data_IF_567584409168
#
_entry.id   IF_567584409168
#
_cell.length_a   1.000
_cell.length_b   1.000
_cell.length_c   1.000
_cell.angle_alpha   90.00
_cell.angle_beta   90.00
_cell.angle_gamma   90.00
#
_symmetry.space_group_name_H-M   'P 1'
#
loop_
_entity.id
_entity.type
_entity.pdbx_description
1 polymer ?
#
# COMPACT_ATOMS: atom_id res chain seq x y z
N UNK A 1 -22.58 20.97 -11.09
CA UNK A 1 -21.07 20.27 -10.18
C UNK A 1 -20.46 20.95 -9.53
N UNK A 2 -20.25 21.92 -8.49
CA UNK A 2 -19.21 22.80 -8.63
C UNK A 2 -17.46 22.53 -8.77
N UNK A 3 -16.61 23.14 -9.33
CA UNK A 3 -15.15 22.37 -9.84
C UNK A 3 -14.59 22.02 -8.64
N UNK A 4 -15.25 22.67 -7.11
CA UNK A 4 -14.69 22.62 -5.65
C UNK A 4 -14.62 21.21 -5.16
N UNK A 5 -15.86 20.56 -5.71
CA UNK A 5 -16.74 18.96 -5.65
C UNK A 5 -15.57 17.99 -5.89
N UNK A 6 -15.27 18.52 -7.22
CA UNK A 6 -14.36 17.62 -7.75
C UNK A 6 -12.71 17.27 -7.64
N UNK A 7 -12.44 19.02 -6.89
CA UNK A 7 -10.92 18.72 -6.64
C UNK A 7 -11.12 18.46 -5.26
N UNK A 8 -12.17 18.36 -4.42
CA UNK A 8 -12.16 17.71 -2.75
C UNK A 8 -12.08 16.06 -3.03
N UNK A 9 -13.03 15.30 -3.62
CA UNK A 9 -12.88 14.13 -3.96
C UNK A 9 -11.60 13.46 -4.22
N UNK A 10 -11.26 14.13 -5.09
CA UNK A 10 -9.75 13.95 -5.94
C UNK A 10 -8.39 14.39 -5.06
N UNK A 11 -8.43 15.18 -3.90
CA UNK A 11 -7.32 15.09 -3.32
C UNK A 11 -7.32 14.33 -1.94
N UNK A 12 -8.75 14.22 -1.86
CA UNK A 12 -8.95 13.37 -0.05
C UNK A 12 -8.82 11.73 -0.93
N UNK A 13 -8.75 11.00 -2.29
CA UNK A 13 -8.93 10.09 -2.79
C UNK A 13 -7.24 9.86 -2.98
N UNK A 14 -6.44 11.12 -3.22
CA UNK A 14 -5.25 10.48 -3.46
C UNK A 14 -4.58 10.49 -2.28
N UNK A 15 -5.10 11.67 -1.28
CA UNK A 15 -4.90 11.42 0.44
C UNK A 15 -4.93 10.02 1.46
N UNK A 16 -5.85 9.54 0.27
CA UNK A 16 -6.50 7.81 0.67
C UNK A 16 -5.18 6.92 0.18
N UNK A 17 -4.88 6.71 -1.10
CA UNK A 17 -3.95 6.28 -1.35
C UNK A 17 -2.51 6.04 -1.09
N UNK A 18 -1.71 7.04 -0.51
CA UNK A 18 -0.90 7.49 0.00
C UNK A 18 -0.83 6.94 1.76
N UNK A 19 -2.22 6.75 2.03
CA UNK A 19 -2.17 6.28 3.96
C UNK A 19 -1.80 5.08 3.14
N UNK A 20 -2.81 4.24 2.59
CA UNK A 20 -2.88 2.52 2.02
C UNK A 20 -1.07 2.06 1.55
N UNK A 21 -0.80 3.09 0.73
CA UNK A 21 0.48 3.05 0.21
C UNK A 21 1.78 2.76 1.86
N UNK A 22 1.46 3.83 2.24
CA UNK A 22 2.67 4.04 3.31
C UNK A 22 3.16 2.54 3.78
N UNK A 23 2.09 2.22 4.88
CA UNK A 23 2.39 0.79 5.67
C UNK A 23 3.41 -0.19 4.56
N UNK A 24 2.68 -0.78 3.73
CA UNK A 24 3.45 -2.03 2.10
C UNK A 24 4.87 -1.49 1.97
N UNK A 25 4.81 0.08 1.99
CA UNK A 25 5.87 0.70 1.44
C UNK A 25 7.33 0.53 2.64
N UNK A 26 6.77 0.90 3.52
CA UNK A 26 7.48 0.75 4.98
C UNK A 26 8.11 -0.05 5.22
N UNK A 27 7.14 -1.33 4.82
CA UNK A 27 7.99 -2.66 5.69
C UNK A 27 8.67 -3.06 4.06
N UNK A 28 8.54 -3.29 2.78
CA UNK A 28 9.11 -3.81 2.24
C UNK A 28 10.22 -3.14 1.64
N UNK A 29 10.72 -1.78 2.32
CA UNK A 29 11.77 -1.36 2.24
C UNK A 29 12.89 -1.52 3.36
N UNK A 30 11.96 -1.74 4.57
CA UNK A 30 13.03 -2.67 5.38
C UNK A 30 13.28 -3.93 5.83
N UNK A 31 12.65 -4.78 4.87
CA UNK A 31 12.69 -6.18 4.22
C UNK A 31 13.70 -6.14 3.46
N UNK A 32 13.63 -5.73 2.56
CA UNK A 32 14.40 -5.38 1.15
C UNK A 32 15.84 -5.49 1.88
N UNK A 33 15.85 -4.29 2.71
CA UNK A 33 17.55 -3.76 3.27
C UNK A 33 18.18 -4.65 4.07
N UNK A 34 17.37 -5.77 5.09
CA UNK A 34 17.96 -6.77 5.59
C UNK A 34 17.80 -7.93 4.84
N UNK A 35 17.12 -8.03 3.50
CA UNK A 35 17.64 -9.42 2.82
C UNK A 35 18.93 -9.32 2.13
N UNK A 36 19.23 -7.79 1.06
CA UNK A 36 20.03 -7.19 1.16
C UNK A 36 21.65 -7.34 1.63
N UNK A 37 21.46 -7.04 2.79
CA UNK A 37 22.39 -6.84 3.91
C UNK A 37 22.79 -8.67 4.41
N UNK A 38 21.77 -9.53 4.32
CA UNK A 38 22.11 -10.78 4.73
C UNK A 38 22.50 -11.38 3.25
N UNK A 39 22.72 -11.18 2.35
CA UNK A 39 23.21 -11.65 0.83
C UNK A 39 24.58 -11.49 0.73
N UNK A 40 24.76 -9.94 1.46
CA UNK A 40 26.21 -9.16 1.60
C UNK A 40 26.96 -10.30 2.29
N UNK A 41 26.49 -10.35 3.76
CA UNK A 41 27.28 -11.18 4.58
C UNK A 41 27.45 -12.56 4.60
N UNK A 42 26.88 -12.93 3.59
CA UNK A 42 26.97 -14.55 3.42
C UNK A 42 27.73 -15.25 1.83
N UNK A 43 27.68 -13.99 1.08
CA UNK A 43 28.26 -14.10 -0.12
C UNK A 43 27.30 -14.38 -1.12
N UNK A 44 26.67 -14.88 -0.83
CA UNK A 44 25.61 -16.02 -1.68
C UNK A 44 24.55 -14.35 -2.76
N UNK A 45 25.18 -14.67 -3.58
CA UNK A 45 24.27 -13.94 -4.74
C UNK A 45 24.00 -14.80 -5.79
N UNK A 46 22.85 -15.78 -5.10
CA UNK A 46 21.79 -16.29 -5.77
C UNK A 46 20.55 -15.67 -6.25
N UNK A 47 20.59 -15.11 -6.89
CA UNK A 47 19.04 -14.18 -7.72
C UNK A 47 18.09 -14.73 -7.23
N UNK A 48 17.97 -16.19 -7.12
CA UNK A 48 16.60 -17.08 -7.49
C UNK A 48 15.92 -17.13 -5.93
N UNK A 49 17.01 -17.23 -4.85
CA UNK A 49 16.69 -17.11 -3.02
C UNK A 49 16.36 -15.69 -3.42
N UNK A 50 17.11 -14.88 -3.51
CA UNK A 50 16.75 -13.59 -3.26
C UNK A 50 15.24 -12.77 -3.65
N UNK A 51 14.98 -13.34 -4.99
CA UNK A 51 13.80 -13.02 -5.28
C UNK A 51 12.46 -14.15 -4.46
N UNK A 52 12.70 -14.81 -4.09
CA UNK A 52 11.72 -15.85 -3.56
C UNK A 52 11.81 -15.19 -2.30
N UNK A 53 12.45 -14.94 -1.57
CA UNK A 53 12.47 -13.97 -0.13
C UNK A 53 11.95 -12.82 -0.63
N UNK A 54 11.77 -12.15 -1.21
CA UNK A 54 11.02 -10.44 -1.31
C UNK A 54 9.66 -11.00 -1.43
N UNK A 55 9.37 -12.05 -2.35
CA UNK A 55 7.83 -12.18 -2.95
C UNK A 55 7.29 -12.33 -1.97
N UNK A 56 7.47 -13.55 -0.98
CA UNK A 56 6.73 -13.95 0.19
C UNK A 56 6.70 -12.60 1.46
N UNK A 57 7.81 -12.03 1.44
CA UNK A 57 7.88 -11.38 2.35
C UNK A 57 6.93 -9.80 1.99
N UNK A 58 6.89 -9.52 0.77
CA UNK A 58 5.66 -8.44 0.37
C UNK A 58 4.40 -9.14 0.72
N UNK A 59 4.15 -10.22 -0.23
CA UNK A 59 2.88 -10.99 0.02
C UNK A 59 2.70 -11.25 1.98
N UNK A 60 3.08 -11.46 2.48
CA UNK A 60 2.92 -11.14 3.94
C UNK A 60 1.92 -10.31 4.50
N UNK A 61 3.08 -8.57 3.86
CA UNK A 61 2.81 -7.69 4.21
C UNK A 61 1.47 -6.57 3.91
N UNK A 62 1.14 -7.67 2.80
CA UNK A 62 0.02 -7.28 2.03
C UNK A 62 -0.94 -7.51 2.38
N UNK A 63 -1.28 -8.97 3.52
CA UNK A 63 -1.87 -10.08 3.77
C UNK A 63 -2.23 -9.42 5.41
N UNK A 64 -1.24 -8.70 5.88
CA UNK A 64 -1.46 -8.06 6.80
C UNK A 64 -2.32 -6.43 7.09
N UNK A 65 -1.93 -6.00 5.91
CA UNK A 65 -2.64 -4.82 5.65
C UNK A 65 -3.69 -4.58 4.91
N UNK A 66 -4.75 -5.73 4.67
CA UNK A 66 -5.56 -6.02 3.69
C UNK A 66 -6.95 -5.74 4.56
N UNK A 67 -7.28 -5.82 5.46
CA UNK A 67 -7.95 -6.14 6.78
C UNK A 67 -8.47 -4.26 6.42
N UNK A 68 -8.01 -3.36 7.04
CA UNK A 68 -7.48 -2.15 7.29
C UNK A 68 -7.57 -1.36 5.63
N UNK A 69 -6.81 -1.58 4.95
CA UNK A 69 -7.08 -0.81 3.80
C UNK A 69 -8.65 -0.93 2.68
N UNK A 70 -8.85 -2.59 3.23
CA UNK A 70 -10.14 -2.55 2.64
C UNK A 70 -11.47 -1.55 3.52
N UNK A 71 -11.14 -1.72 4.76
CA UNK A 71 -12.43 -0.25 5.60
C UNK A 71 -11.88 1.07 5.14
N UNK A 72 -10.92 1.61 4.91
CA UNK A 72 -10.51 2.34 4.45
C UNK A 72 -11.30 2.53 3.11
N UNK A 73 -10.95 2.30 2.03
CA UNK A 73 -11.41 1.67 0.74
C UNK A 73 -13.02 1.87 0.92
N UNK A 74 -13.62 0.86 1.68
CA UNK A 74 -15.35 1.18 1.15
C UNK A 74 -15.53 2.81 2.67
N UNK A 75 -15.09 2.76 3.30
CA UNK A 75 -15.41 4.08 4.12
C UNK A 75 -15.15 4.71 3.16
N UNK A 76 -14.27 5.35 2.49
CA UNK A 76 -14.14 6.26 1.31
C UNK A 76 -15.29 6.24 -0.16
N UNK A 77 -15.68 4.90 -0.41
CA UNK A 77 -16.86 4.66 -1.03
C UNK A 77 -17.70 4.91 -0.75
N UNK A 78 -18.66 4.95 0.11
CA UNK A 78 -19.75 5.01 1.10
C UNK A 78 -19.50 6.70 0.91
N UNK A 79 -18.99 7.30 1.30
CA UNK A 79 -18.52 8.98 1.27
C UNK A 79 -18.94 9.17 -0.43
N UNK A 80 -18.53 8.67 -1.41
CA UNK A 80 -19.12 9.21 -2.51
C UNK A 80 -20.05 8.48 -2.96
N UNK A 81 -20.71 7.88 -2.95
CA UNK A 81 -22.42 7.62 -2.97
C UNK A 81 -22.67 8.21 -2.12
N UNK A 82 -22.67 8.97 -0.89
CA UNK A 82 -23.61 9.88 -0.03
C UNK A 82 -23.41 11.37 -0.50
N UNK A 83 -22.63 11.43 -1.37
CA UNK A 83 -22.32 12.71 -1.96
C UNK A 83 -23.44 12.81 -3.60
N UNK A 84 -22.74 11.35 -3.69
CA UNK A 84 -24.41 11.56 -5.63
C UNK A 84 -25.36 11.43 -5.04
N UNK A 85 -25.56 10.62 -3.79
CA UNK A 85 -27.52 10.69 -3.43
C UNK A 85 -27.69 12.12 -3.30
N UNK A 86 -27.13 12.98 -2.52
CA UNK A 86 -27.49 14.16 -2.03
C UNK A 86 -27.32 15.11 -3.34
N UNK A 87 -27.20 15.13 -4.13
CA UNK A 87 -27.11 15.76 -5.41
C UNK A 87 -27.89 15.30 -6.72
#
# INVERSE_FOLDING_TARGET
>A
MSSDLIQFIVVEGLWLVLIISFPPILVATFASLIIALIQALTQVQEQTLAMSVKIITISIVLMATIGWSSNLITSYTDKIFEIMATQ
#
